data_IF_020979772895
#
_entry.id   IF_020979772895
#
_cell.length_a   1.000
_cell.length_b   1.000
_cell.length_c   1.000
_cell.angle_alpha   90.00
_cell.angle_beta   90.00
_cell.angle_gamma   90.00
#
_symmetry.space_group_name_H-M   'P 1'
#
loop_
_entity.id
_entity.type
_entity.pdbx_description
1 polymer ?
#
# COMPACT_ATOMS: atom_id res chain seq x y z
N UNK A 1 -2.88 -28.88 -7.28
CA UNK A 1 -2.33 -27.87 -6.66
C UNK A 1 -2.58 -26.23 -6.75
N UNK A 2 -2.78 -25.68 -5.42
CA UNK A 2 -3.26 -24.87 -5.33
C UNK A 2 -2.02 -23.88 -5.28
N UNK A 3 -1.78 -23.10 -6.01
CA UNK A 3 -0.45 -22.08 -6.29
C UNK A 3 -0.86 -21.19 -4.82
N UNK A 4 0.10 -21.27 -3.77
CA UNK A 4 0.16 -20.52 -3.16
C UNK A 4 0.85 -18.88 -3.16
N UNK A 5 0.50 -17.93 -2.75
CA UNK A 5 0.97 -16.58 -3.44
C UNK A 5 2.27 -16.63 -2.65
N UNK A 6 1.38 -17.13 -1.26
CA UNK A 6 2.94 -16.48 0.03
C UNK A 6 3.97 -17.28 -0.16
N UNK A 7 4.39 -18.28 -1.09
CA UNK A 7 5.92 -18.64 -1.57
C UNK A 7 6.47 -17.91 -2.80
N UNK A 8 5.35 -17.05 -3.15
CA UNK A 8 5.70 -16.09 -4.35
C UNK A 8 7.14 -15.01 -3.42
N UNK A 9 7.81 -14.46 -4.25
CA UNK A 9 9.00 -13.33 -3.93
C UNK A 9 7.58 -12.03 -4.43
N UNK A 10 7.94 -10.98 -3.64
CA UNK A 10 7.44 -9.78 -4.07
C UNK A 10 8.07 -9.90 -5.47
N UNK A 11 8.96 -10.38 -5.84
CA UNK A 11 9.12 -9.65 -7.70
C UNK A 11 8.72 -10.54 -8.11
N UNK A 12 8.11 -11.79 -8.30
CA UNK A 12 7.58 -12.94 -8.80
C UNK A 12 5.92 -12.33 -8.95
N UNK A 13 5.36 -11.84 -7.73
CA UNK A 13 3.98 -11.04 -7.55
C UNK A 13 3.60 -9.86 -8.79
N UNK A 14 5.02 -9.44 -8.57
CA UNK A 14 4.77 -7.68 -9.02
C UNK A 14 4.64 -8.35 -10.69
N UNK A 15 5.66 -9.10 -11.17
CA UNK A 15 5.94 -9.62 -12.51
C UNK A 15 4.33 -10.35 -12.82
N UNK A 16 3.79 -11.16 -11.81
CA UNK A 16 2.34 -11.20 -12.39
C UNK A 16 1.34 -10.13 -12.54
N UNK A 17 1.34 -9.56 -11.75
CA UNK A 17 -0.03 -8.58 -11.59
C UNK A 17 0.69 -7.52 -12.87
N UNK A 18 1.86 -7.45 -13.15
CA UNK A 18 2.10 -6.90 -14.93
C UNK A 18 1.45 -7.39 -16.07
N UNK A 19 1.12 -8.49 -16.06
CA UNK A 19 0.74 -9.09 -17.19
C UNK A 19 -0.64 -9.30 -16.97
N UNK A 20 -1.33 -9.42 -15.37
CA UNK A 20 -2.57 -10.05 -15.44
C UNK A 20 -2.92 -8.54 -14.31
N UNK A 21 -3.65 -7.88 -14.51
CA UNK A 21 -3.88 -7.12 -13.70
C UNK A 21 -4.71 -7.76 -12.28
N UNK A 22 -5.79 -8.85 -12.53
CA UNK A 22 -6.26 -9.66 -11.56
C UNK A 22 -5.16 -10.08 -10.43
N UNK A 23 -4.48 -10.61 -10.59
CA UNK A 23 -3.12 -10.33 -9.89
C UNK A 23 -3.03 -9.42 -8.66
N UNK A 24 -3.23 -8.31 -8.77
CA UNK A 24 -3.23 -7.23 -7.96
C UNK A 24 -3.76 -7.59 -6.68
N UNK A 25 -4.40 -8.48 -6.76
CA UNK A 25 -5.45 -8.57 -5.73
C UNK A 25 -4.03 -9.55 -4.47
N UNK A 26 -3.10 -10.57 -5.00
CA UNK A 26 -2.32 -10.57 -4.04
C UNK A 26 -1.21 -10.05 -3.59
N UNK A 27 -1.18 -8.63 -3.89
CA UNK A 27 -0.21 -8.09 -3.65
C UNK A 27 -0.69 -7.09 -2.39
N UNK A 28 -2.35 -6.71 -2.48
CA UNK A 28 -2.98 -5.88 -1.57
C UNK A 28 -3.41 -7.34 -0.13
N UNK A 29 -3.43 -8.41 -0.76
CA UNK A 29 -3.38 -9.38 0.91
C UNK A 29 -2.26 -9.80 1.17
N UNK A 30 -1.40 -9.00 0.65
CA UNK A 30 0.06 -9.33 1.17
C UNK A 30 0.19 -8.66 2.37
N UNK A 31 -0.09 -7.02 1.55
CA UNK A 31 0.19 -5.61 2.56
C UNK A 31 -0.49 -5.42 3.10
N UNK A 32 -2.06 -5.91 3.21
CA UNK A 32 -3.06 -4.84 3.87
C UNK A 32 -2.67 -4.66 5.38
N UNK A 33 -2.60 -6.05 5.89
CA UNK A 33 -2.36 -6.06 7.28
C UNK A 33 -1.04 -5.31 7.88
N UNK A 34 -0.01 -5.35 6.93
CA UNK A 34 1.25 -4.50 7.34
C UNK A 34 1.33 -3.60 7.15
N UNK A 35 0.92 -3.14 6.42
CA UNK A 35 0.38 -1.62 6.29
C UNK A 35 -0.30 -0.48 6.85
N UNK A 36 -1.37 -1.67 7.83
CA UNK A 36 -2.41 -0.99 8.56
C UNK A 36 -1.76 -0.46 9.60
N UNK A 37 -0.86 -1.93 10.21
CA UNK A 37 0.06 -1.49 11.36
C UNK A 37 0.86 -0.54 11.10
N UNK A 38 1.42 0.06 10.30
CA UNK A 38 2.41 0.92 9.79
C UNK A 38 1.84 2.03 9.93
N UNK A 39 0.85 2.40 9.32
CA UNK A 39 0.68 3.62 9.67
C UNK A 39 -0.07 3.99 10.53
N UNK A 40 -0.87 2.77 11.23
CA UNK A 40 -1.57 3.13 12.42
C UNK A 40 -0.07 3.75 13.64
N UNK A 41 1.06 3.20 13.48
CA UNK A 41 2.24 4.01 14.35
C UNK A 41 2.62 5.62 13.81
N UNK A 42 2.40 5.43 13.01
CA UNK A 42 2.74 6.81 11.81
C UNK A 42 1.67 8.00 12.89
N UNK A 43 0.46 7.70 13.14
CA UNK A 43 -0.18 8.48 13.89
C UNK A 43 -1.79 8.36 12.92
N UNK A 44 -2.08 7.04 11.90
CA UNK A 44 -3.24 7.36 11.22
C UNK A 44 -3.93 6.57 12.53
N UNK A 45 -4.81 6.78 13.83
CA UNK A 45 -5.20 5.61 14.93
C UNK A 45 -7.03 5.34 14.37
N UNK A 46 -7.82 6.44 13.84
CA UNK A 46 -8.84 5.91 13.36
C UNK A 46 -8.84 4.88 12.76
N UNK A 47 -9.81 3.88 13.08
CA UNK A 47 -10.02 2.49 11.75
C UNK A 47 -10.57 3.10 10.37
N UNK A 48 -11.80 4.24 10.85
CA UNK A 48 -11.90 4.59 9.02
C UNK A 48 -10.95 5.10 8.24
N UNK A 49 -9.84 6.57 8.90
CA UNK A 49 -9.14 6.99 8.21
C UNK A 49 -8.28 5.91 7.72
N UNK A 50 -7.78 4.87 8.83
CA UNK A 50 -6.52 3.88 8.48
C UNK A 50 -7.31 3.25 6.83
N UNK A 51 -8.64 2.68 6.68
CA UNK A 51 -9.05 1.92 5.83
C UNK A 51 -9.42 3.17 4.63
N UNK A 52 -9.30 4.19 4.57
CA UNK A 52 -9.51 5.37 3.71
C UNK A 52 -7.61 5.72 2.70
N UNK A 53 -6.78 5.69 4.09
CA UNK A 53 -5.62 5.96 3.46
C UNK A 53 -5.09 4.72 2.80
N UNK A 54 -5.66 3.44 3.21
CA UNK A 54 -5.21 1.92 2.98
C UNK A 54 -5.18 1.89 1.39
N UNK A 55 -6.79 2.65 1.40
CA UNK A 55 -7.05 2.67 -0.28
C UNK A 55 -6.44 3.29 -1.39
N UNK A 56 -5.80 4.41 -0.50
CA UNK A 56 -5.18 5.58 -1.17
C UNK A 56 -4.06 5.20 -1.51
N UNK A 57 -3.25 4.08 -0.54
CA UNK A 57 -1.98 3.77 -0.83
C UNK A 57 -2.14 2.20 -1.82
N UNK A 58 -3.38 2.04 -2.11
CA UNK A 58 -3.04 0.78 -2.76
C UNK A 58 -3.12 1.66 -4.54
N UNK A 59 -4.14 2.44 -4.53
CA UNK A 59 -4.52 3.24 -6.14
C UNK A 59 -3.25 3.57 -6.18
N UNK A 60 -2.45 4.53 -5.47
CA UNK A 60 -1.15 4.67 -5.92
C UNK A 60 -0.28 3.88 -6.51
N UNK A 61 0.02 2.72 -5.28
CA UNK A 61 0.67 1.48 -6.02
C UNK A 61 -0.05 1.21 -7.11
N UNK A 62 -1.17 0.70 -7.68
CA UNK A 62 -1.61 0.08 -8.67
C UNK A 62 -1.73 1.40 -9.88
N UNK A 63 -1.42 2.24 -9.70
CA UNK A 63 -1.51 2.79 -10.81
C UNK A 63 0.40 3.40 -11.50
N UNK A 64 0.73 3.33 -10.36
CA UNK A 64 2.45 3.64 -11.03
C UNK A 64 2.91 1.78 -10.85
N UNK A 65 2.58 0.73 -10.37
CA UNK A 65 3.39 -0.24 -11.10
C UNK A 65 4.13 -0.40 -12.01
N UNK A 66 3.19 -0.32 -12.85
CA UNK A 66 4.21 -0.18 -14.76
C UNK A 66 5.46 0.88 -14.64
N UNK A 67 5.63 1.39 -13.57
CA UNK A 67 7.00 2.48 -13.34
C UNK A 67 7.72 2.09 -12.54
N UNK A 68 7.18 1.13 -11.73
CA UNK A 68 7.95 0.64 -10.46
C UNK A 68 9.36 -0.08 -11.36
N UNK A 69 10.70 0.41 -10.89
CA UNK A 69 12.00 0.09 -11.42
C UNK A 69 11.81 -1.43 -10.56
N UNK A 70 12.17 -2.58 -11.35
CA UNK A 70 12.08 -4.00 -10.65
C UNK A 70 13.48 -4.50 -10.10
N UNK A 71 14.42 -3.20 -10.70
CA UNK A 71 15.79 -3.87 -10.14
C UNK A 71 15.66 -3.33 -8.62
N UNK A 72 14.60 -2.50 -7.94
CA UNK A 72 14.60 -2.23 -6.93
C UNK A 72 14.04 -2.83 -5.87
N UNK A 73 13.84 -2.56 -4.20
CA UNK A 73 13.27 -3.15 -3.62
C UNK A 73 11.82 -3.21 -3.60
N UNK A 74 10.79 -4.05 -3.67
CA UNK A 74 9.43 -3.73 -4.40
C UNK A 74 8.80 -3.25 -2.72
N UNK A 75 9.14 -3.93 -1.81
CA UNK A 75 8.89 -3.07 -0.15
C UNK A 75 9.02 -2.19 0.46
N UNK A 76 10.99 -1.89 -0.11
CA UNK A 76 10.57 -0.39 0.19
C UNK A 76 10.03 0.64 -0.71
N UNK A 77 9.68 0.60 -1.81
CA UNK A 77 9.09 0.73 -2.50
C UNK A 77 7.45 1.45 -2.16
N UNK A 78 6.59 0.53 -1.35
CA UNK A 78 5.70 0.27 -1.44
C UNK A 78 5.61 1.04 0.19
N UNK A 79 6.16 1.04 1.55
CA UNK A 79 6.27 1.77 2.50
C UNK A 79 6.89 2.87 1.97
N UNK A 80 7.48 3.46 1.11
CA UNK A 80 7.69 4.73 0.76
C UNK A 80 6.41 5.90 0.38
N UNK A 81 5.32 4.71 0.03
CA UNK A 81 4.35 5.49 -0.80
C UNK A 81 3.40 5.31 0.37
N UNK A 82 3.62 4.17 1.63
CA UNK A 82 2.39 4.32 2.40
C UNK A 82 2.87 5.53 3.58
N UNK A 83 4.41 5.66 3.48
CA UNK A 83 4.94 6.51 4.64
C UNK A 83 4.36 7.83 3.82
N UNK A 84 4.35 8.32 2.44
CA UNK A 84 3.87 9.85 2.08
C UNK A 84 2.35 9.96 2.17
N UNK A 85 1.73 9.18 2.01
CA UNK A 85 -0.16 9.02 2.24
C UNK A 85 -0.44 9.12 3.36
N UNK A 86 0.39 8.25 4.45
CA UNK A 86 0.22 8.54 6.11
C UNK A 86 0.57 9.86 6.43
N UNK A 87 1.43 10.77 6.17
CA UNK A 87 2.10 12.16 6.01
C UNK A 87 0.56 12.66 5.79
N UNK A 88 0.62 12.98 4.67
CA UNK A 88 -0.69 13.64 3.95
C UNK A 88 -1.66 13.70 4.88
N UNK A 89 -2.04 12.41 4.96
CA UNK A 89 -3.52 12.25 5.84
C UNK A 89 -3.36 12.50 7.16
N UNK A 90 -2.40 12.73 7.69
CA UNK A 90 -1.93 12.92 8.92
C UNK A 90 -1.99 14.27 9.18
N UNK A 91 -1.07 15.27 8.29
CA UNK A 91 -1.23 16.46 8.18
C UNK A 91 -2.45 17.23 8.10
N UNK A 92 -3.42 16.48 7.11
CA UNK A 92 -5.06 16.78 6.85
C UNK A 92 -5.44 16.81 7.90
N UNK A 93 -5.32 15.81 8.48
CA UNK A 93 -6.11 15.79 10.00
C UNK A 93 -5.70 16.94 11.08
N UNK A 94 -4.74 16.79 10.70
CA UNK A 94 -4.08 18.45 11.92
C UNK A 94 -4.20 19.76 11.61
N UNK A 95 -4.69 19.78 10.09
CA UNK A 95 -4.66 21.59 9.89
C UNK A 95 -6.00 21.81 9.45
N UNK A 96 -7.21 20.66 9.82
CA UNK A 96 -8.70 20.94 9.43
C UNK A 96 -8.99 21.96 10.37
N UNK A 97 -9.37 22.54 9.93
CA UNK A 97 -10.38 23.63 10.72
C UNK A 97 -11.09 23.35 11.43
N UNK A 98 -11.21 23.18 12.28
CA UNK A 98 -12.03 22.43 12.75
C UNK A 98 -12.94 22.93 13.40
N UNK A 99 -13.69 23.41 12.63
CA UNK A 99 -14.55 23.90 12.32
C UNK A 99 -14.65 23.85 13.47
N UNK A 100 -13.90 24.37 13.61
CA UNK A 100 -14.33 24.57 14.23
C UNK A 100 -14.61 24.92 13.89
#
# INVERSE_FOLDING_TARGET
>A
MQQDSQHMSDEEIVSMALRDKAFFAHIVLRYEDKLSRYIMRLGIRNAEDRQDTLQDIFIKIYKNLNAFDTSLSFSSWVYRIAHNEAISAYRKQNVRPEGH
#
